data_IF_299378618063
#
_entry.id   IF_299378618063
#
_cell.length_a   1.000
_cell.length_b   1.000
_cell.length_c   1.000
_cell.angle_alpha   90.00
_cell.angle_beta   90.00
_cell.angle_gamma   90.00
#
_symmetry.space_group_name_H-M   'P 1'
#
loop_
_entity.id
_entity.type
_entity.pdbx_description
1 polymer ?
#
# COMPACT_ATOMS: atom_id res chain seq x y z
N UNK A 1 -27.60 -4.84 -32.02
CA UNK A 1 -27.80 -6.89 -31.76
C UNK A 1 -27.55 -6.99 -30.19
N UNK A 2 -28.52 -6.93 -29.87
CA UNK A 2 -28.78 -7.15 -28.34
C UNK A 2 -28.31 -8.19 -27.53
N UNK A 3 -27.32 -8.11 -25.75
CA UNK A 3 -26.89 -8.52 -24.79
C UNK A 3 -27.78 -10.28 -24.62
N UNK A 4 -28.70 -9.94 -25.45
CA UNK A 4 -29.44 -11.43 -25.09
C UNK A 4 -28.61 -12.29 -25.76
N UNK A 5 -28.13 -11.93 -27.30
CA UNK A 5 -27.44 -13.19 -27.54
C UNK A 5 -26.02 -13.69 -27.33
N UNK A 6 -25.76 -12.61 -26.41
CA UNK A 6 -24.17 -12.65 -25.50
C UNK A 6 -24.43 -13.91 -24.56
N UNK A 7 -25.85 -13.48 -23.88
CA UNK A 7 -25.60 -14.47 -22.38
C UNK A 7 -26.19 -15.31 -22.71
N UNK A 8 -26.71 -16.12 -24.19
CA UNK A 8 -27.61 -17.52 -24.65
C UNK A 8 -26.08 -18.00 -25.16
N UNK A 9 -24.82 -17.62 -25.35
CA UNK A 9 -23.48 -18.51 -25.60
C UNK A 9 -22.87 -19.03 -24.31
N UNK A 10 -23.08 -18.42 -22.89
CA UNK A 10 -21.91 -18.66 -22.18
C UNK A 10 -22.77 -19.46 -21.00
N UNK A 11 -23.54 -20.73 -21.24
CA UNK A 11 -23.71 -21.39 -20.31
C UNK A 11 -23.18 -22.87 -20.84
N UNK A 12 -22.33 -23.17 -19.97
CA UNK A 12 -21.77 -24.79 -20.17
C UNK A 12 -22.70 -25.94 -20.24
N UNK A 13 -22.41 -26.42 -21.18
CA UNK A 13 -23.23 -27.36 -21.52
C UNK A 13 -23.56 -28.65 -20.93
N UNK A 14 -24.81 -29.17 -20.27
CA UNK A 14 -24.76 -29.80 -19.42
C UNK A 14 -24.50 -31.52 -20.08
N UNK A 15 -24.21 -31.88 -19.14
CA UNK A 15 -23.18 -33.48 -19.44
C UNK A 15 -23.70 -34.93 -18.96
N UNK A 16 -25.13 -34.30 -18.41
CA UNK A 16 -26.15 -35.62 -17.43
C UNK A 16 -26.86 -36.24 -18.65
N UNK A 17 -26.92 -36.18 -19.70
CA UNK A 17 -27.84 -36.72 -21.04
C UNK A 17 -26.29 -38.08 -21.14
N UNK A 18 -25.28 -37.84 -20.80
CA UNK A 18 -24.12 -39.00 -20.80
C UNK A 18 -24.31 -39.91 -20.23
N UNK A 19 -25.24 -40.20 -19.26
CA UNK A 19 -24.89 -41.26 -18.74
C UNK A 19 -25.96 -42.15 -19.51
N UNK A 20 -27.02 -42.18 -20.38
CA UNK A 20 -28.19 -42.85 -20.76
C UNK A 20 -27.77 -43.17 -22.15
N UNK A 21 -26.61 -43.17 -22.49
CA UNK A 21 -26.25 -42.98 -23.53
C UNK A 21 -25.46 -44.14 -24.19
N UNK A 22 -25.81 -45.03 -25.47
CA UNK A 22 -25.15 -46.38 -25.71
C UNK A 22 -23.42 -45.91 -26.10
N UNK A 23 -22.41 -46.54 -26.42
CA UNK A 23 -20.88 -46.54 -26.81
C UNK A 23 -20.96 -45.77 -27.76
N UNK A 24 -21.78 -46.23 -29.00
CA UNK A 24 -21.33 -45.39 -30.43
C UNK A 24 -21.66 -43.77 -30.43
N UNK A 25 -22.62 -43.25 -29.40
CA UNK A 25 -23.57 -42.09 -29.59
C UNK A 25 -22.54 -40.89 -28.31
N UNK A 26 -21.70 -41.99 -27.30
CA UNK A 26 -21.21 -41.24 -26.35
C UNK A 26 -20.30 -40.72 -26.78
N UNK A 27 -18.82 -41.46 -27.88
CA UNK A 27 -17.98 -40.86 -28.67
C UNK A 27 -18.30 -39.72 -29.35
N UNK A 28 -19.04 -39.65 -30.32
CA UNK A 28 -20.10 -38.57 -31.19
C UNK A 28 -20.18 -37.27 -29.49
N UNK A 29 -20.81 -37.28 -29.18
CA UNK A 29 -21.14 -36.58 -27.79
C UNK A 29 -20.11 -35.83 -27.24
N UNK A 30 -19.26 -36.91 -26.51
CA UNK A 30 -17.74 -36.69 -26.09
C UNK A 30 -16.88 -35.34 -26.62
N UNK A 31 -17.04 -35.87 -28.05
CA UNK A 31 -16.30 -35.29 -29.51
C UNK A 31 -17.15 -33.74 -29.17
N UNK A 32 -18.19 -33.75 -29.18
CA UNK A 32 -19.32 -32.29 -29.32
C UNK A 32 -18.33 -31.28 -28.28
N UNK A 33 -18.72 -31.92 -26.68
CA UNK A 33 -18.29 -30.98 -25.53
C UNK A 33 -16.65 -30.46 -25.77
N UNK A 34 -16.12 -31.44 -25.79
CA UNK A 34 -14.35 -31.18 -26.26
C UNK A 34 -14.59 -30.12 -27.15
N UNK A 35 -14.90 -29.98 -28.13
CA UNK A 35 -15.47 -28.81 -29.47
C UNK A 35 -15.39 -27.77 -28.53
N UNK A 36 -16.46 -27.77 -27.71
CA UNK A 36 -17.11 -26.68 -27.61
C UNK A 36 -16.31 -25.70 -26.58
N UNK A 37 -15.61 -26.98 -25.37
CA UNK A 37 -14.49 -26.23 -24.48
C UNK A 37 -12.94 -25.52 -25.31
N UNK A 38 -13.05 -26.65 -26.71
CA UNK A 38 -11.46 -25.89 -26.96
C UNK A 38 -12.06 -24.77 -28.28
N UNK A 39 -13.12 -24.25 -28.37
CA UNK A 39 -13.93 -23.08 -29.21
C UNK A 39 -13.85 -21.86 -28.21
N UNK A 40 -14.46 -22.62 -26.44
CA UNK A 40 -14.44 -21.24 -25.73
C UNK A 40 -13.24 -21.57 -24.91
N UNK A 41 -11.91 -21.15 -25.06
CA UNK A 41 -10.54 -21.14 -24.62
C UNK A 41 -10.76 -21.01 -22.68
N UNK A 42 -10.80 -21.36 -22.23
CA UNK A 42 -10.28 -20.85 -20.37
C UNK A 42 -8.83 -20.14 -20.39
N UNK A 43 -8.55 -19.55 -18.66
CA UNK A 43 -7.66 -19.67 -18.65
C UNK A 43 -7.26 -20.96 -18.05
N UNK A 44 -5.49 -20.92 -18.29
CA UNK A 44 -4.70 -22.43 -18.08
C UNK A 44 -4.80 -22.59 -16.77
N UNK A 45 -5.02 -21.24 -15.73
CA UNK A 45 -4.88 -21.90 -14.13
C UNK A 45 -6.45 -22.25 -14.13
N UNK A 46 -7.50 -22.16 -14.60
CA UNK A 46 -9.06 -23.08 -14.41
C UNK A 46 -8.48 -24.36 -15.42
N UNK A 47 -7.81 -24.38 -16.29
CA UNK A 47 -7.68 -26.05 -16.51
C UNK A 47 -7.39 -27.00 -15.89
N UNK A 48 -5.47 -26.51 -15.27
CA UNK A 48 -5.47 -27.04 -14.05
C UNK A 48 -6.07 -27.11 -13.40
N UNK A 49 -6.42 -26.39 -12.80
CA UNK A 49 -7.54 -26.05 -11.56
C UNK A 49 -8.80 -27.42 -11.95
N UNK A 50 -9.50 -28.06 -13.13
CA UNK A 50 -10.52 -28.69 -13.18
C UNK A 50 -9.71 -30.48 -13.79
N UNK A 51 -8.23 -30.17 -13.99
CA UNK A 51 -7.69 -32.02 -14.02
C UNK A 51 -7.58 -32.05 -12.02
N UNK A 52 -7.24 -31.45 -11.52
CA UNK A 52 -6.95 -31.73 -9.99
C UNK A 52 -8.32 -31.94 -9.21
N UNK A 53 -9.09 -31.55 -9.80
CA UNK A 53 -10.59 -31.70 -9.11
C UNK A 53 -11.11 -33.00 -9.69
N UNK A 54 -10.83 -33.09 -10.90
CA UNK A 54 -11.53 -34.64 -11.38
C UNK A 54 -10.52 -35.79 -10.79
N UNK A 55 -9.41 -35.30 -10.34
CA UNK A 55 -8.25 -36.73 -9.55
C UNK A 55 -9.04 -36.23 -8.22
N UNK A 56 -9.35 -35.23 -7.54
CA UNK A 56 -10.01 -35.08 -6.07
C UNK A 56 -11.46 -35.96 -6.18
N UNK A 57 -12.40 -36.07 -7.37
CA UNK A 57 -13.37 -36.43 -7.29
C UNK A 57 -13.60 -38.31 -7.54
N UNK A 58 -12.22 -38.75 -8.86
CA UNK A 58 -12.04 -40.04 -8.79
C UNK A 58 -11.17 -40.92 -8.03
N UNK A 59 -9.81 -40.00 -7.83
CA UNK A 59 -9.17 -40.48 -7.00
C UNK A 59 -8.96 -40.27 -5.08
N UNK A 60 -9.35 -39.00 -4.66
CA UNK A 60 -9.73 -38.76 -3.43
C UNK A 60 -8.62 -37.82 -3.50
N UNK A 61 -8.97 -36.85 -2.44
CA UNK A 61 -7.94 -36.17 -1.98
C UNK A 61 -6.26 -36.42 -2.09
N UNK A 62 -6.13 -37.09 -0.93
CA UNK A 62 -4.51 -37.67 -1.15
C UNK A 62 -3.73 -37.63 -2.12
N UNK A 63 -4.56 -38.54 -3.04
CA UNK A 63 -3.22 -38.46 -4.34
C UNK A 63 -3.61 -37.24 -5.43
N UNK A 64 -4.21 -36.43 -5.16
CA UNK A 64 -4.44 -34.66 -5.68
C UNK A 64 -3.00 -34.14 -5.54
N UNK A 65 -1.99 -34.57 -4.82
CA UNK A 65 -0.92 -33.70 -4.32
C UNK A 65 0.28 -33.99 -5.32
N UNK A 66 0.09 -35.57 -5.82
CA UNK A 66 1.25 -36.18 -6.81
C UNK A 66 1.09 -35.59 -7.61
N UNK A 67 0.37 -34.59 -8.55
CA UNK A 67 -0.05 -34.10 -9.57
C UNK A 67 -0.40 -32.40 -9.99
N UNK A 68 0.09 -32.11 -8.09
CA UNK A 68 0.37 -30.51 -8.28
C UNK A 68 1.33 -29.59 -9.24
N UNK A 69 2.93 -30.17 -9.12
CA UNK A 69 4.09 -29.93 -9.16
C UNK A 69 4.37 -30.13 -11.00
N UNK A 70 3.05 -30.55 -12.06
CA UNK A 70 3.91 -30.61 -13.20
C UNK A 70 3.34 -28.84 -13.72
N UNK A 71 3.75 -28.29 -14.75
CA UNK A 71 3.43 -26.92 -15.50
C UNK A 71 2.43 -26.88 -15.89
N UNK A 72 1.37 -25.85 -16.13
CA UNK A 72 0.26 -25.56 -16.52
C UNK A 72 -0.40 -26.07 -17.92
N UNK A 73 0.77 -26.03 -18.68
CA UNK A 73 0.75 -26.77 -20.31
C UNK A 73 0.57 -28.18 -19.95
N UNK A 74 0.97 -29.17 -19.12
CA UNK A 74 1.02 -30.02 -19.59
C UNK A 74 -0.99 -30.32 -19.05
N UNK A 75 -1.39 -29.69 -18.38
CA UNK A 75 -2.74 -30.08 -18.17
C UNK A 75 -3.88 -29.55 -19.66
N UNK A 76 -3.31 -28.50 -20.33
CA UNK A 76 -4.18 -28.06 -21.28
C UNK A 76 -5.38 -29.12 -22.24
N UNK A 77 -4.17 -29.96 -22.73
CA UNK A 77 -4.90 -31.42 -23.26
C UNK A 77 -5.98 -32.11 -22.69
N UNK A 78 -5.87 -32.35 -21.54
CA UNK A 78 -6.83 -33.57 -20.72
C UNK A 78 -7.56 -32.74 -19.45
N UNK A 79 -7.76 -31.15 -19.99
CA UNK A 79 -8.40 -30.28 -18.54
C UNK A 79 -9.80 -30.39 -19.22
N UNK A 80 -10.55 -30.71 -20.69
CA UNK A 80 -11.90 -30.48 -21.26
C UNK A 80 -11.82 -31.56 -21.01
N UNK A 81 -11.46 -32.89 -21.18
CA UNK A 81 -12.32 -34.02 -20.40
C UNK A 81 -12.27 -34.53 -18.92
N UNK A 82 -11.28 -34.19 -18.11
CA UNK A 82 -11.21 -34.04 -16.77
C UNK A 82 -12.55 -33.17 -15.89
N UNK A 83 -12.96 -32.04 -17.00
CA UNK A 83 -14.38 -31.14 -16.51
C UNK A 83 -15.55 -31.70 -16.47
N UNK A 84 -15.57 -32.36 -17.85
CA UNK A 84 -16.54 -33.45 -18.46
C UNK A 84 -16.59 -34.67 -17.04
N UNK A 85 -15.98 -35.19 -17.67
CA UNK A 85 -15.95 -36.59 -16.23
C UNK A 85 -15.92 -36.41 -14.76
N UNK A 86 -15.93 -35.22 -14.40
CA UNK A 86 -15.98 -34.79 -13.07
C UNK A 86 -17.37 -33.85 -12.60
N UNK A 87 -18.48 -34.04 -13.75
CA UNK A 87 -19.52 -33.51 -13.60
C UNK A 87 -20.20 -35.15 -13.75
N UNK A 88 -20.12 -36.17 -14.40
CA UNK A 88 -20.75 -37.50 -13.84
C UNK A 88 -20.11 -37.95 -12.96
N UNK A 89 -21.02 -39.09 -12.47
CA UNK A 89 -21.02 -40.19 -10.80
C UNK A 89 -19.54 -41.25 -11.18
N UNK A 90 -19.38 -41.08 -9.38
CA UNK A 90 -18.11 -41.65 -9.70
C UNK A 90 -17.50 -42.59 -9.95
N UNK A 91 -19.12 -43.79 -10.20
CA UNK A 91 -19.12 -45.12 -10.93
C UNK A 91 -18.92 -45.16 -12.53
N UNK A 92 -19.06 -43.94 -12.97
CA UNK A 92 -18.84 -44.15 -13.84
C UNK A 92 -17.73 -44.39 -15.06
N UNK A 93 -18.00 -45.59 -16.11
CA UNK A 93 -16.98 -45.97 -16.95
C UNK A 93 -17.23 -45.69 -18.27
N UNK A 94 -15.90 -45.21 -18.37
CA UNK A 94 -16.13 -44.51 -19.53
C UNK A 94 -16.13 -45.83 -20.87
N UNK A 95 -17.07 -46.25 -21.79
CA UNK A 95 -17.17 -47.01 -22.49
C UNK A 95 -16.15 -46.90 -23.69
N UNK A 96 -15.68 -46.06 -23.85
CA UNK A 96 -14.43 -45.97 -25.28
C UNK A 96 -13.01 -46.07 -24.45
N UNK A 97 -12.22 -47.59 -25.04
CA UNK A 97 -11.52 -48.01 -24.57
C UNK A 97 -10.50 -46.78 -24.97
N UNK A 98 -10.13 -46.35 -25.78
CA UNK A 98 -8.91 -45.44 -26.53
C UNK A 98 -9.39 -44.39 -25.56
N UNK A 99 -10.32 -43.55 -24.63
CA UNK A 99 -10.14 -42.49 -24.51
C UNK A 99 -9.85 -42.66 -22.55
N UNK A 100 -9.99 -43.85 -22.16
CA UNK A 100 -9.62 -44.51 -20.53
C UNK A 100 -7.81 -44.41 -20.89
N UNK A 101 -7.58 -45.19 -22.00
CA UNK A 101 -6.30 -45.46 -22.32
C UNK A 101 -5.27 -43.72 -22.53
N UNK A 102 -5.96 -43.01 -23.11
CA UNK A 102 -5.12 -41.73 -23.37
C UNK A 102 -5.08 -40.76 -21.89
N UNK A 103 -6.27 -41.03 -21.16
CA UNK A 103 -6.31 -40.46 -20.34
C UNK A 103 -5.38 -40.43 -18.88
N UNK A 104 -5.49 -41.91 -19.08
CA UNK A 104 -4.26 -42.73 -18.24
C UNK A 104 -2.94 -42.88 -18.63
N UNK A 105 -2.87 -42.53 -19.44
CA UNK A 105 -1.30 -42.32 -20.04
C UNK A 105 -0.73 -40.59 -19.81
N UNK A 106 -1.72 -39.83 -20.16
CA UNK A 106 -1.46 -38.60 -19.86
C UNK A 106 -1.23 -38.21 -18.35
N UNK A 107 -1.96 -38.73 -17.71
CA UNK A 107 -2.28 -38.51 -15.97
C UNK A 107 -0.96 -39.06 -15.63
N UNK A 108 -0.51 -40.43 -16.13
CA UNK A 108 0.50 -41.00 -15.96
C UNK A 108 2.13 -40.50 -15.94
N UNK A 109 1.78 -39.55 -17.46
CA UNK A 109 3.14 -38.68 -18.10
C UNK A 109 3.41 -36.85 -17.13
N UNK A 110 2.14 -36.71 -16.24
CA UNK A 110 1.67 -35.69 -15.50
C UNK A 110 2.64 -36.05 -14.04
N UNK A 111 2.25 -37.60 -13.84
CA UNK A 111 2.51 -37.95 -12.60
C UNK A 111 4.05 -38.09 -12.48
N UNK A 112 4.81 -38.76 -13.47
CA UNK A 112 5.91 -38.69 -13.67
C UNK A 112 7.15 -37.50 -13.45
N UNK A 113 6.20 -36.51 -14.67
CA UNK A 113 7.05 -34.98 -14.13
C UNK A 113 6.95 -34.83 -13.02
N UNK A 114 5.73 -34.77 -11.89
CA UNK A 114 5.57 -34.16 -10.90
C UNK A 114 6.42 -35.13 -9.88
N UNK A 115 6.76 -36.56 -9.73
CA UNK A 115 7.77 -36.69 -9.46
C UNK A 115 9.11 -36.63 -9.45
N UNK A 116 9.52 -36.26 -10.82
CA UNK A 116 11.06 -35.51 -11.18
C UNK A 116 11.27 -34.31 -10.57
N UNK A 117 10.12 -33.38 -10.68
CA UNK A 117 9.73 -32.41 -9.55
C UNK A 117 9.82 -32.46 -8.12
N UNK A 118 9.30 -33.46 -7.44
CA UNK A 118 9.21 -33.82 -6.39
C UNK A 118 10.64 -33.62 -5.78
N UNK A 119 10.86 -32.78 -4.69
CA UNK A 119 12.09 -32.62 -4.00
C UNK A 119 12.13 -33.57 -3.04
N UNK A 120 13.14 -35.13 -3.40
CA UNK A 120 14.02 -35.73 -2.32
C UNK A 120 14.69 -34.86 -1.35
N UNK A 121 14.24 -35.27 -0.11
CA UNK A 121 14.37 -33.97 0.87
C UNK A 121 15.98 -34.38 0.95
N UNK A 122 16.75 -34.70 0.65
CA UNK A 122 18.60 -35.40 0.68
C UNK A 122 18.98 -35.05 -0.92
N UNK A 123 20.23 -33.92 -1.03
CA UNK A 123 21.37 -34.24 -1.55
C UNK A 123 20.97 -32.87 -3.22
N UNK A 124 21.00 -31.49 -2.32
CA UNK A 124 21.42 -30.55 -2.87
C UNK A 124 22.47 -30.36 -3.40
N UNK A 125 22.62 -31.41 -4.81
CA UNK A 125 24.06 -31.36 -5.76
C UNK A 125 23.58 -29.85 -6.34
N UNK A 126 25.30 -29.14 -6.21
CA UNK A 126 25.32 -27.75 -6.97
C UNK A 126 25.35 -26.70 -8.47
N UNK A 127 23.88 -27.07 -8.60
CA UNK A 127 23.41 -26.21 -9.44
C UNK A 127 23.90 -24.60 -8.90
N UNK A 128 24.94 -23.91 -9.50
CA UNK A 128 24.99 -22.25 -8.84
C UNK A 128 24.24 -21.51 -8.10
N UNK A 129 23.29 -20.83 -7.58
CA UNK A 129 22.22 -20.04 -7.32
C UNK A 129 22.64 -19.11 -7.91
N UNK A 130 21.41 -18.72 -9.18
CA UNK A 130 21.33 -17.28 -9.96
C UNK A 130 21.68 -16.09 -9.17
N UNK A 131 22.74 -15.47 -9.05
CA UNK A 131 23.29 -14.55 -7.94
C UNK A 131 21.35 -13.57 -7.79
N UNK A 132 21.19 -13.76 -6.81
CA UNK A 132 20.27 -12.90 -6.87
C UNK A 132 20.46 -11.44 -6.14
N UNK A 133 21.19 -10.56 -7.43
CA UNK A 133 21.85 -9.65 -6.84
C UNK A 133 20.75 -9.06 -6.08
N UNK A 134 20.91 -8.30 -4.81
CA UNK A 134 20.30 -7.49 -3.46
C UNK A 134 19.67 -6.54 -4.50
N UNK A 135 18.71 -5.85 -3.98
CA UNK A 135 18.23 -4.96 -4.49
C UNK A 135 19.63 -3.55 -3.72
N UNK A 136 19.81 -4.03 -3.00
CA UNK A 136 21.33 -2.90 -2.19
C UNK A 136 22.43 -3.59 -3.04
N UNK A 137 22.84 -4.15 -3.45
CA UNK A 137 24.15 -4.92 -4.28
C UNK A 137 23.90 -4.18 -5.78
N UNK A 138 22.70 -4.22 -6.65
CA UNK A 138 21.85 -3.20 -7.63
C UNK A 138 22.45 -1.45 -7.67
N UNK A 139 21.59 -0.91 -6.47
CA UNK A 139 22.00 0.00 -6.44
C UNK A 139 24.21 0.54 -5.86
N UNK A 140 24.50 -0.25 -5.37
CA UNK A 140 25.74 -0.16 -4.97
C UNK A 140 26.66 -0.17 -6.39
N UNK A 141 26.24 -1.44 -7.25
CA UNK A 141 26.99 -1.02 -8.70
C UNK A 141 26.39 -0.22 -9.46
N UNK A 142 25.42 0.59 -9.59
CA UNK A 142 25.24 1.64 -9.98
C UNK A 142 26.15 3.14 -9.55
N UNK A 143 26.17 2.65 -8.24
CA UNK A 143 26.82 3.77 -7.61
C UNK A 143 28.47 3.65 -7.86
N UNK A 144 29.02 2.80 -8.03
CA UNK A 144 30.08 2.23 -9.01
C UNK A 144 30.35 3.08 -10.30
N UNK A 145 29.52 2.34 -11.38
CA UNK A 145 29.58 2.87 -12.69
C UNK A 145 29.51 4.52 -12.43
N UNK A 146 29.03 5.16 -11.59
CA UNK A 146 28.47 6.42 -11.54
C UNK A 146 29.51 6.99 -10.89
N UNK A 147 30.57 6.11 -9.83
CA UNK A 147 32.09 6.80 -9.45
C UNK A 147 32.98 6.58 -10.52
N UNK A 148 32.90 5.73 -11.81
CA UNK A 148 34.00 5.13 -12.25
C UNK A 148 33.54 6.57 -13.49
N UNK A 149 32.79 7.03 -13.47
CA UNK A 149 32.58 8.16 -14.66
C UNK A 149 33.22 9.71 -14.04
N UNK A 150 33.10 9.54 -12.84
CA UNK A 150 33.65 10.98 -12.26
C UNK A 150 35.23 10.93 -11.83
N UNK A 151 35.17 9.45 -11.54
CA UNK A 151 36.87 9.57 -11.38
C UNK A 151 37.89 9.39 -12.81
N UNK A 152 37.12 9.50 -14.15
CA UNK A 152 37.40 9.63 -15.27
C UNK A 152 37.44 11.29 -15.81
N UNK A 153 36.23 12.06 -14.90
CA UNK A 153 36.84 13.50 -14.76
C UNK A 153 37.42 13.65 -14.09
N UNK A 154 37.77 13.28 -12.86
CA UNK A 154 38.97 13.57 -11.99
C UNK A 154 40.30 13.58 -12.68
N UNK A 155 40.69 12.65 -13.62
CA UNK A 155 41.94 12.15 -14.51
C UNK A 155 41.89 13.12 -15.24
N UNK A 156 41.18 13.23 -15.88
CA UNK A 156 41.05 14.88 -17.45
C UNK A 156 41.74 16.11 -16.62
N UNK A 157 41.01 16.40 -14.96
CA UNK A 157 41.68 17.48 -14.45
C UNK A 157 42.50 17.61 -13.97
N UNK A 158 43.41 16.08 -13.63
CA UNK A 158 44.91 15.79 -13.99
C UNK A 158 45.56 15.95 -14.55
N UNK A 159 45.34 15.36 -15.81
CA UNK A 159 45.45 15.27 -16.66
C UNK A 159 46.19 16.70 -17.39
N UNK A 160 44.81 17.55 -17.66
CA UNK A 160 44.89 18.87 -18.02
C UNK A 160 44.62 19.87 -17.13
N UNK A 161 45.89 20.13 -16.18
CA UNK A 161 45.48 21.16 -15.25
C UNK A 161 45.04 22.50 -15.52
N UNK A 162 45.24 22.93 -16.71
CA UNK A 162 45.40 24.44 -16.94
C UNK A 162 44.04 24.68 -18.12
N UNK A 163 42.83 24.06 -18.00
CA UNK A 163 41.52 24.11 -18.36
C UNK A 163 41.12 24.67 -17.82
N UNK A 164 39.94 25.80 -18.32
CA UNK A 164 39.22 27.00 -18.16
C UNK A 164 38.06 26.53 -17.30
N UNK A 165 38.01 27.62 -16.37
CA UNK A 165 36.36 27.35 -15.69
C UNK A 165 35.25 27.02 -16.44
N UNK A 166 34.81 26.98 -17.60
CA UNK A 166 33.68 26.95 -18.29
C UNK A 166 33.62 25.68 -18.98
N UNK A 167 35.39 25.03 -19.24
CA UNK A 167 35.26 23.96 -19.53
C UNK A 167 35.19 22.79 -18.58
N UNK A 168 35.59 23.40 -17.20
CA UNK A 168 34.88 22.08 -16.55
C UNK A 168 33.85 21.32 -16.35
N UNK A 169 33.97 20.04 -15.76
CA UNK A 169 32.66 19.34 -15.90
C UNK A 169 31.64 19.94 -14.57
N UNK A 170 30.75 19.81 -15.87
CA UNK A 170 28.80 20.20 -15.28
C UNK A 170 28.64 19.42 -14.46
N UNK A 171 29.16 19.20 -12.93
CA UNK A 171 28.59 17.76 -12.39
C UNK A 171 27.17 18.04 -11.92
N UNK A 172 26.16 19.53 -12.17
CA UNK A 172 25.13 19.74 -11.88
C UNK A 172 24.23 19.41 -12.69
N UNK A 173 24.67 19.39 -14.30
CA UNK A 173 23.83 18.88 -15.56
C UNK A 173 23.76 17.54 -15.66
N UNK A 174 24.72 16.62 -15.03
CA UNK A 174 25.77 15.37 -15.43
C UNK A 174 24.59 14.52 -14.04
N UNK A 175 23.83 14.74 -12.67
CA UNK A 175 23.28 14.43 -11.72
C UNK A 175 21.97 14.59 -12.28
N UNK A 176 21.48 15.85 -12.85
CA UNK A 176 20.42 15.71 -13.60
C UNK A 176 19.95 15.04 -14.37
N UNK A 177 20.63 14.68 -15.42
CA UNK A 177 20.40 14.49 -16.62
C UNK A 177 20.46 12.60 -16.17
N UNK A 178 21.28 11.99 -14.94
CA UNK A 178 21.43 10.51 -14.77
C UNK A 178 20.27 10.44 -13.76
N UNK A 179 19.90 11.33 -13.28
CA UNK A 179 18.14 11.10 -12.05
C UNK A 179 18.95 10.53 -10.93
N UNK A 180 20.33 11.22 -10.32
CA UNK A 180 21.02 10.45 -9.38
C UNK A 180 20.03 10.75 -7.57
N UNK A 181 19.59 9.74 -7.16
CA UNK A 181 19.20 9.54 -5.74
C UNK A 181 19.92 10.57 -4.88
N UNK A 182 19.38 10.90 -4.14
CA UNK A 182 20.15 11.63 -2.72
C UNK A 182 21.11 10.73 -1.39
N UNK A 183 20.91 8.99 -2.10
CA UNK A 183 21.46 8.08 -1.32
C UNK A 183 22.88 7.83 -2.35
N UNK A 184 22.53 8.14 -3.69
CA UNK A 184 23.80 7.70 -4.34
C UNK A 184 25.08 9.28 -4.45
N UNK A 185 23.93 10.26 -4.53
CA UNK A 185 24.74 11.52 -4.49
C UNK A 185 25.27 11.65 -2.82
N UNK A 186 24.99 11.42 -2.16
CA UNK A 186 25.90 11.28 -0.93
C UNK A 186 26.92 10.60 -0.80
N UNK A 187 26.74 9.33 -1.60
CA UNK A 187 28.17 8.44 -1.58
C UNK A 187 29.25 9.24 -2.83
N UNK A 188 28.82 9.58 -3.32
CA UNK A 188 29.83 10.49 -4.33
C UNK A 188 30.17 11.68 -4.06
N UNK A 189 29.66 12.39 -2.67
CA UNK A 189 29.74 14.04 -1.87
C UNK A 189 31.05 13.45 -0.94
N UNK A 190 30.93 11.96 -0.56
CA UNK A 190 31.83 11.86 0.43
C UNK A 190 33.47 11.39 -0.76
N UNK A 191 33.47 10.51 -1.24
CA UNK A 191 34.32 10.57 -2.17
C UNK A 191 35.24 11.54 -2.79
N UNK A 192 34.47 12.51 -3.29
CA UNK A 192 35.02 13.54 -3.49
C UNK A 192 35.69 14.81 -2.47
N UNK A 193 34.94 14.44 -1.14
CA UNK A 193 35.26 15.58 -0.31
C UNK A 193 36.66 15.06 0.73
N UNK A 194 36.79 13.64 0.01
CA UNK A 194 38.15 13.16 0.85
C UNK A 194 38.59 13.61 -0.35
N UNK A 195 39.33 13.52 -1.60
CA UNK A 195 39.97 14.19 -2.29
C UNK A 195 40.54 15.47 -2.34
N UNK A 196 39.19 16.00 -2.19
CA UNK A 196 39.54 17.63 -2.11
C UNK A 196 40.37 17.64 -0.98
N UNK A 197 39.87 17.45 0.09
CA UNK A 197 40.94 17.40 1.51
C UNK A 197 42.25 16.64 1.32
N UNK A 198 42.41 15.50 0.48
CA UNK A 198 44.31 15.70 0.29
C UNK A 198 44.46 16.74 -0.60
N UNK A 199 44.25 17.09 -1.39
CA UNK A 199 44.74 17.79 -2.87
C UNK A 199 44.64 19.26 -1.22
N UNK A 200 43.72 19.46 -0.62
CA UNK A 200 43.89 21.04 0.27
C UNK A 200 45.16 20.79 1.08
N UNK A 201 45.30 19.96 2.01
CA UNK A 201 46.69 19.15 2.27
C UNK A 201 48.01 19.44 1.79
N UNK A 202 47.76 18.72 0.33
CA UNK A 202 49.20 18.91 -0.11
C UNK A 202 48.92 20.18 -0.82
N UNK A 203 48.52 21.35 -0.62
CA UNK A 203 48.53 22.90 -1.21
C UNK A 203 49.51 22.96 0.24
N UNK A 204 48.84 23.00 1.52
CA UNK A 204 49.81 23.59 2.21
C UNK A 204 51.13 22.91 2.90
N UNK A 205 51.21 21.70 2.56
CA UNK A 205 52.57 21.41 2.09
C UNK A 205 53.10 20.29 3.77
N UNK A 206 51.95 20.42 4.72
CA UNK A 206 52.72 19.15 6.15
C UNK A 206 52.71 17.75 5.91
N UNK A 207 52.23 17.26 4.88
CA UNK A 207 52.34 15.53 4.83
C UNK A 207 53.31 15.55 3.49
N UNK A 208 54.62 14.82 3.88
CA UNK A 208 55.78 14.50 3.11
C UNK A 208 54.94 13.39 1.81
N UNK A 209 54.19 12.58 1.98
CA UNK A 209 53.72 11.91 1.40
C UNK A 209 52.79 12.65 0.42
N UNK A 210 52.25 13.21 0.47
CA UNK A 210 51.22 14.26 -0.37
C UNK A 210 52.08 15.10 -0.93
N UNK A 211 53.24 15.56 -0.46
CA UNK A 211 53.88 15.97 -1.45
C UNK A 211 54.89 15.61 -2.65
N UNK A 212 55.22 14.46 -2.00
CA UNK A 212 55.83 13.35 -3.11
C UNK A 212 54.70 12.72 -4.00
N UNK A 213 53.34 12.63 -3.56
CA UNK A 213 52.64 11.76 -4.62
C UNK A 213 52.25 13.04 -5.47
N UNK A 214 51.75 14.21 -5.28
CA UNK A 214 51.57 15.53 -6.31
C UNK A 214 52.66 16.26 -6.44
N UNK A 215 53.93 15.67 -6.51
CA UNK A 215 54.95 16.17 -7.33
C UNK A 215 55.15 16.99 -8.79
N UNK A 216 54.11 16.43 -9.38
CA UNK A 216 54.09 16.55 -10.90
C UNK A 216 52.74 18.08 -11.18
N UNK A 217 52.55 17.86 -9.98
CA UNK A 217 51.50 19.50 -10.23
C UNK A 217 52.42 20.75 -9.34
N UNK A 218 51.98 21.86 -10.48
CA UNK A 218 53.03 23.40 -9.41
C UNK A 218 51.38 23.10 -8.60
N UNK A 219 51.60 24.26 -7.26
CA UNK A 219 50.91 24.47 -6.86
C UNK A 219 50.09 25.56 -7.45
N UNK A 220 50.25 26.58 -8.44
CA UNK A 220 48.78 26.96 -8.86
C UNK A 220 48.10 25.87 -9.07
N UNK A 221 48.33 25.06 -9.97
CA UNK A 221 47.55 23.96 -10.74
C UNK A 221 46.53 22.67 -9.48
N UNK A 222 47.24 22.56 -8.32
CA UNK A 222 46.98 22.48 -7.51
C UNK A 222 45.63 22.97 -6.66
N UNK A 223 46.04 24.29 -6.65
CA UNK A 223 44.70 25.11 -5.99
C UNK A 223 43.51 24.93 -7.14
N UNK A 224 43.47 25.33 -8.62
CA UNK A 224 42.55 25.11 -9.74
C UNK A 224 41.81 23.79 -9.23
N UNK A 225 42.76 23.00 -9.48
CA UNK A 225 42.28 21.71 -8.79
C UNK A 225 40.89 21.54 -8.02
N UNK A 226 41.10 21.76 -6.81
CA UNK A 226 40.50 22.39 -5.24
C UNK A 226 39.23 23.17 -5.64
N UNK A 227 39.39 24.05 -6.27
CA UNK A 227 38.17 24.89 -6.57
C UNK A 227 37.22 24.38 -7.35
N UNK A 228 37.98 23.23 -7.96
CA UNK A 228 37.21 22.17 -8.85
C UNK A 228 36.18 21.82 -8.40
N UNK A 229 37.08 20.92 -7.61
CA UNK A 229 36.12 20.09 -6.67
C UNK A 229 35.09 20.44 -5.80
N UNK A 230 35.75 21.87 -4.90
CA UNK A 230 35.01 22.67 -4.35
C UNK A 230 33.90 22.99 -4.93
N UNK A 231 34.01 23.49 -6.73
CA UNK A 231 32.18 23.94 -7.03
C UNK A 231 31.74 22.67 -7.64
N UNK A 232 31.81 21.30 -7.36
CA UNK A 232 31.69 20.37 -7.50
C UNK A 232 30.75 19.87 -6.75
N UNK A 233 31.06 19.61 -4.95
CA UNK A 233 30.76 19.42 -4.10
C UNK A 233 29.54 20.17 -3.38
N UNK A 234 29.47 22.08 -3.82
CA UNK A 234 28.73 22.73 -3.62
C UNK A 234 27.52 22.22 -4.44
N UNK A 235 27.55 21.81 -6.00
CA UNK A 235 26.61 21.87 -7.34
C UNK A 235 25.85 20.39 -6.63
N UNK A 236 26.52 19.32 -6.06
CA UNK A 236 26.22 18.18 -5.85
C UNK A 236 25.19 18.10 -4.36
N UNK A 237 25.59 19.08 -2.99
CA UNK A 237 24.91 19.65 -1.85
C UNK A 237 23.48 20.48 -2.36
N UNK A 238 23.36 21.06 -3.21
CA UNK A 238 22.31 22.12 -3.81
C UNK A 238 21.52 20.87 -4.73
N UNK A 239 21.99 20.07 -5.03
CA UNK A 239 21.36 18.23 -5.35
C UNK A 239 20.10 18.09 -4.54
N UNK A 240 21.38 17.46 -3.60
CA UNK A 240 20.24 16.62 -2.28
C UNK A 240 19.51 17.84 -1.49
N UNK A 241 19.78 18.96 -1.73
CA UNK A 241 18.25 19.73 -1.12
C UNK A 241 17.32 19.76 -2.06
N UNK A 242 17.77 20.06 -3.24
CA UNK A 242 16.44 20.20 -4.03
C UNK A 242 15.48 18.85 -3.61
N UNK A 243 16.21 17.44 -3.98
CA UNK A 243 15.38 16.25 -3.52
C UNK A 243 14.79 16.28 -1.90
N UNK A 244 15.35 16.69 -0.98
CA UNK A 244 14.98 16.54 0.15
C UNK A 244 13.72 17.70 0.37
N UNK A 245 12.94 18.55 -0.56
CA UNK A 245 12.21 19.47 -0.73
C UNK A 245 11.22 18.99 -1.49
N UNK A 246 10.80 17.17 -1.45
CA UNK A 246 9.82 16.68 -1.70
C UNK A 246 8.56 17.07 -1.46
N UNK A 247 8.28 17.60 -2.43
CA UNK A 247 6.41 18.15 -2.30
C UNK A 247 5.63 17.57 -0.83
N UNK A 248 5.44 18.40 -0.30
CA UNK A 248 4.29 17.90 0.40
C UNK A 248 2.85 18.11 -0.13
N UNK A 249 2.56 16.66 0.16
CA UNK A 249 1.25 16.41 -0.55
C UNK A 249 0.02 16.49 0.28
N UNK A 250 -0.28 18.19 -0.44
CA UNK A 250 -1.23 18.59 0.49
C UNK A 250 -2.59 17.82 0.68
N UNK A 251 -2.65 17.46 2.28
CA UNK A 251 -3.62 16.20 2.95
C UNK A 251 -4.93 16.95 2.19
N UNK A 252 -5.36 16.20 1.46
CA UNK A 252 -7.21 16.12 0.76
C UNK A 252 -7.58 16.15 2.57
N UNK A 253 -8.29 17.69 2.47
CA UNK A 253 -9.04 17.79 3.40
C UNK A 253 -10.17 16.66 3.61
N UNK A 254 -10.37 16.02 5.23
CA UNK A 254 -10.54 14.62 5.55
C UNK A 254 -12.54 15.45 5.47
N UNK A 255 -13.04 14.35 4.38
CA UNK A 255 -14.55 14.56 5.10
C UNK A 255 -15.56 14.56 6.56
N UNK A 256 -16.21 15.52 6.66
CA UNK A 256 -16.68 15.35 8.06
C UNK A 256 -17.28 13.73 8.43
N UNK A 257 -17.76 13.51 7.62
CA UNK A 257 -18.00 11.91 7.94
C UNK A 257 -16.86 11.13 8.42
N UNK A 258 -15.68 11.06 7.88
CA UNK A 258 -14.53 10.41 8.07
C UNK A 258 -13.88 10.81 9.11
N UNK A 259 -14.20 12.31 9.61
CA UNK A 259 -13.83 12.73 11.00
C UNK A 259 -14.84 12.22 11.78
N UNK A 260 -15.65 11.65 12.19
CA UNK A 260 -16.96 11.83 13.25
C UNK A 260 -16.99 10.38 13.35
N UNK A 261 -16.42 9.30 12.61
CA UNK A 261 -16.84 7.62 12.26
C UNK A 261 -16.28 7.47 13.80
N UNK A 262 -14.89 7.59 14.73
CA UNK A 262 -14.82 7.05 15.53
C UNK A 262 -14.96 7.58 16.64
N UNK A 263 -16.53 8.99 16.98
CA UNK A 263 -16.87 9.78 17.69
C UNK A 263 -17.84 8.57 18.99
N UNK A 264 -17.44 8.68 19.59
CA UNK A 264 -18.22 7.89 20.96
C UNK A 264 -19.22 8.94 21.60
N UNK A 265 -20.96 8.74 21.25
CA UNK A 265 -21.75 9.40 21.62
C UNK A 265 -23.33 8.51 21.72
N UNK A 266 -24.51 9.01 22.15
CA UNK A 266 -25.26 7.79 22.94
C UNK A 266 -26.12 8.32 22.05
N UNK A 267 -26.83 7.59 20.97
CA UNK A 267 -28.03 7.94 20.26
C UNK A 267 -29.54 8.89 20.46
N UNK A 268 -30.16 7.60 21.33
CA UNK A 268 -31.16 7.55 22.27
C UNK A 268 -30.81 7.55 23.66
N UNK A 269 -31.86 8.64 24.59
CA UNK A 269 -31.90 8.37 26.02
C UNK A 269 -33.27 8.28 26.03
N UNK A 270 -33.86 7.16 26.99
CA UNK A 270 -34.97 7.55 27.40
C UNK A 270 -34.90 6.84 29.01
N UNK A 271 -34.57 7.40 30.22
CA UNK A 271 -34.84 7.62 31.73
C UNK A 271 -35.08 8.17 32.16
N UNK A 272 -35.87 7.81 33.59
CA UNK A 272 -36.65 8.82 34.75
C UNK A 272 -37.68 10.19 33.52
N UNK A 273 -37.75 9.95 32.69
CA UNK A 273 -38.91 11.12 32.02
C UNK A 273 -37.89 12.03 30.84
N UNK A 274 -36.61 11.73 30.18
CA UNK A 274 -36.17 12.15 29.55
C UNK A 274 -36.39 11.59 28.32
N UNK A 275 -36.76 11.92 27.57
CA UNK A 275 -36.37 11.20 25.97
C UNK A 275 -36.18 12.40 24.87
N UNK A 276 -34.60 11.75 24.63
CA UNK A 276 -33.94 12.47 23.99
C UNK A 276 -32.91 11.88 23.16
N UNK A 277 -33.36 12.52 21.75
CA UNK A 277 -32.38 12.29 21.00
C UNK A 277 -31.21 13.05 20.18
N UNK A 278 -30.49 12.26 20.40
CA UNK A 278 -28.66 12.80 20.11
C UNK A 278 -28.51 13.37 18.73
N UNK A 279 -28.50 14.53 18.60
CA UNK A 279 -27.75 14.79 17.04
C UNK A 279 -26.53 14.35 16.61
N UNK A 280 -27.11 14.15 15.61
CA UNK A 280 -25.16 13.43 14.49
C UNK A 280 -24.50 14.42 15.08
N UNK A 281 -23.30 13.70 15.54
CA UNK A 281 -21.88 14.93 15.38
C UNK A 281 -21.53 15.42 14.14
N UNK A 282 -21.55 14.95 13.29
CA UNK A 282 -21.31 15.59 11.93
C UNK A 282 -21.95 16.79 12.25
N UNK A 283 -22.82 17.53 12.52
CA UNK A 283 -23.76 19.11 12.98
C UNK A 283 -22.67 19.77 13.72
N UNK A 284 -21.98 19.29 14.59
CA UNK A 284 -20.40 19.77 15.55
C UNK A 284 -19.52 20.44 15.02
N UNK A 285 -19.78 19.77 13.37
CA UNK A 285 -18.03 20.05 12.79
C UNK A 285 -18.81 21.50 12.01
N UNK A 286 -18.02 22.66 12.08
CA UNK A 286 -18.32 24.02 11.91
C UNK A 286 -19.51 24.76 12.38
N UNK A 287 -19.63 24.32 13.68
CA UNK A 287 -20.41 25.30 14.39
C UNK A 287 -19.52 25.80 15.65
N UNK A 288 -20.41 27.24 16.13
CA UNK A 288 -19.74 27.67 16.73
C UNK A 288 -19.81 27.56 18.41
N UNK A 289 -21.30 26.60 18.96
CA UNK A 289 -21.76 26.23 20.09
C UNK A 289 -21.93 25.11 19.76
N UNK A 290 -21.67 23.85 20.76
CA UNK A 290 -22.33 22.90 20.74
C UNK A 290 -22.51 22.47 22.46
N UNK A 291 -23.86 22.07 22.77
CA UNK A 291 -24.04 21.88 24.25
C UNK A 291 -24.41 20.36 24.11
N UNK A 292 -23.69 19.66 25.54
CA UNK A 292 -23.54 18.29 25.32
C UNK A 292 -24.23 17.83 27.04
N UNK A 293 -24.74 16.94 27.26
CA UNK A 293 -25.09 15.99 28.26
C UNK A 293 -24.40 15.10 28.63
N UNK A 294 -23.66 14.62 29.69
CA UNK A 294 -23.20 13.44 30.11
C UNK A 294 -24.65 12.61 30.89
N UNK A 295 -25.18 11.83 30.38
CA UNK A 295 -26.01 10.83 31.16
C UNK A 295 -25.92 10.56 32.63
N UNK A 296 -24.66 9.67 32.98
CA UNK A 296 -24.60 9.25 34.01
C UNK A 296 -23.91 9.76 34.80
N UNK A 297 -23.24 11.38 34.77
CA UNK A 297 -22.72 12.09 35.66
C UNK A 297 -23.39 13.07 35.76
N UNK A 298 -24.89 13.08 35.22
CA UNK A 298 -26.01 14.26 34.96
C UNK A 298 -24.89 15.76 34.70
N UNK A 299 -24.10 16.12 33.61
CA UNK A 299 -23.37 17.02 33.54
C UNK A 299 -23.55 17.67 32.27
N UNK A 300 -24.12 18.67 32.20
CA UNK A 300 -24.33 19.58 30.89
C UNK A 300 -23.07 20.58 30.59
N UNK A 301 -22.40 20.10 29.37
CA UNK A 301 -21.02 20.69 28.77
C UNK A 301 -21.53 21.64 27.98
N UNK A 302 -20.81 22.79 27.87
CA UNK A 302 -20.84 23.97 27.12
C UNK A 302 -19.44 24.39 25.90
N UNK A 303 -19.33 23.91 25.02
CA UNK A 303 -18.37 23.99 24.27
C UNK A 303 -18.58 25.44 23.45
N UNK A 304 -17.19 26.10 23.33
CA UNK A 304 -17.80 27.31 22.45
C UNK A 304 -16.46 27.35 21.80
N UNK A 305 -16.46 28.14 20.36
CA UNK A 305 -15.34 28.00 19.08
C UNK A 305 -14.85 29.03 19.93
N UNK A 306 -13.16 29.07 19.16
CA UNK A 306 -12.27 29.91 19.72
C UNK A 306 -12.93 31.10 18.78
N UNK A 307 -12.17 31.94 18.61
CA UNK A 307 -12.42 33.51 17.94
C UNK A 307 -11.72 32.81 16.07
N UNK A 308 -12.15 33.09 14.96
CA UNK A 308 -11.95 32.69 13.63
C UNK A 308 -11.74 31.27 13.58
N UNK A 309 -12.17 30.54 14.23
CA UNK A 309 -12.69 28.81 14.27
C UNK A 309 -13.78 28.30 14.57
N UNK A 310 -14.15 27.65 14.17
CA UNK A 310 -14.91 26.46 14.26
C UNK A 310 -14.52 25.42 15.30
N UNK A 311 -15.83 24.75 15.60
CA UNK A 311 -15.51 23.59 16.36
C UNK A 311 -15.35 22.56 15.40
N UNK A 312 -14.90 21.58 15.70
CA UNK A 312 -14.16 19.99 15.12
C UNK A 312 -14.48 18.83 16.58
N UNK A 313 -14.10 18.12 15.49
CA UNK A 313 -14.59 16.74 15.88
C UNK A 313 -13.15 15.88 15.54
N UNK A 314 -12.04 15.51 16.39
CA UNK A 314 -10.77 14.42 15.78
C UNK A 314 -11.36 13.15 16.83
N UNK A 315 -11.72 11.69 16.05
CA UNK A 315 -12.15 10.63 16.76
C UNK A 315 -13.09 11.03 18.09
N UNK A 316 -12.81 10.98 19.06
CA UNK A 316 -13.63 11.56 20.18
C UNK A 316 -13.24 12.76 20.79
N UNK A 317 -11.99 13.61 20.36
CA UNK A 317 -11.66 14.34 20.79
C UNK A 317 -12.18 16.18 20.07
N UNK A 318 -12.72 16.91 20.93
CA UNK A 318 -13.66 18.09 20.55
C UNK A 318 -12.33 18.98 20.60
N UNK A 319 -12.06 19.70 19.33
CA UNK A 319 -11.04 20.60 19.40
C UNK A 319 -11.26 22.13 18.80
N UNK A 320 -10.38 23.11 18.80
CA UNK A 320 -10.74 24.62 18.76
C UNK A 320 -11.82 25.04 19.79
N UNK A 321 -12.46 24.19 20.87
CA UNK A 321 -12.46 24.68 21.49
C UNK A 321 -11.98 26.40 22.79
N UNK A 322 -12.23 27.34 23.15
CA UNK A 322 -11.78 28.39 23.99
C UNK A 322 -12.44 27.32 25.17
N UNK A 323 -10.93 26.94 26.38
CA UNK A 323 -11.12 26.78 28.03
C UNK A 323 -11.74 27.95 28.55
N UNK A 324 -11.27 29.47 28.56
CA UNK A 324 -12.37 30.22 29.18
C UNK A 324 -14.12 30.35 29.28
N UNK A 325 -14.05 30.10 28.11
CA UNK A 325 -16.09 30.33 27.84
C UNK A 325 -16.45 28.72 27.92
N UNK A 326 -15.68 27.71 27.76
CA UNK A 326 -16.21 26.19 27.81
C UNK A 326 -16.00 25.95 29.01
N UNK A 327 -17.54 25.40 29.47
CA UNK A 327 -17.57 24.73 30.74
C UNK A 327 -18.62 23.69 30.62
N UNK A 328 -18.00 22.82 32.74
CA UNK A 328 -18.77 21.57 32.30
C UNK A 328 -20.26 22.08 33.83
N UNK A 329 -20.78 22.17 33.65
CA UNK A 329 -21.83 22.39 35.05
C UNK A 329 -22.85 20.91 35.30
N UNK A 330 -22.95 20.93 36.50
CA UNK A 330 -23.91 19.91 37.50
C UNK A 330 -25.38 19.82 37.23
N UNK A 331 -26.17 19.28 36.81
CA UNK A 331 -27.72 19.23 36.63
C UNK A 331 -28.62 19.08 37.80
N UNK A 332 -29.18 19.43 38.54
CA UNK A 332 -29.87 18.88 39.71
C UNK A 332 -31.13 18.18 39.32
N UNK A 333 -31.83 18.80 38.17
CA UNK A 333 -33.40 18.64 37.62
C UNK A 333 -32.72 18.72 36.12
N UNK A 334 -33.31 17.44 35.62
CA UNK A 334 -32.52 17.16 34.57
C UNK A 334 -33.53 17.41 33.13
N UNK A 335 -34.39 16.79 33.89
CA UNK A 335 -36.48 16.80 32.68
C UNK A 335 -36.36 18.38 32.35
N UNK A 336 -35.91 19.51 33.83
CA UNK A 336 -36.66 21.06 33.35
C UNK A 336 -35.14 21.33 32.50
N UNK A 337 -33.90 21.24 32.78
CA UNK A 337 -32.91 21.97 32.11
C UNK A 337 -32.48 21.72 30.83
N UNK A 338 -32.34 19.95 30.42
CA UNK A 338 -32.30 19.31 29.08
C UNK A 338 -33.01 19.74 28.17
N UNK A 339 -34.80 19.76 28.57
CA UNK A 339 -35.46 19.89 27.97
C UNK A 339 -35.63 21.60 27.48
N UNK A 340 -35.12 22.17 28.23
CA UNK A 340 -34.55 24.17 27.92
C UNK A 340 -33.69 24.02 26.51
N UNK A 341 -32.75 22.98 27.00
CA UNK A 341 -31.57 23.28 26.22
C UNK A 341 -31.50 22.53 24.69
N UNK A 342 -32.73 21.80 24.59
CA UNK A 342 -32.85 20.79 23.35
C UNK A 342 -33.48 21.57 22.46
N UNK A 343 -34.65 22.55 23.00
CA UNK A 343 -35.92 22.81 22.45
C UNK A 343 -35.62 24.28 21.54
N UNK A 344 -34.54 25.41 22.70
CA UNK A 344 -33.89 26.53 22.50
C UNK A 344 -33.50 26.44 21.29
N UNK A 345 -33.39 27.49 20.16
CA UNK A 345 -32.78 27.59 19.04
C UNK A 345 -31.80 28.77 19.49
N UNK A 346 -32.08 29.72 20.59
CA UNK A 346 -31.30 31.17 21.20
C UNK A 346 -30.14 30.60 21.59
N UNK A 347 -28.84 30.22 21.43
CA UNK A 347 -27.62 30.45 21.75
C UNK A 347 -27.39 30.97 23.08
N UNK A 348 -27.82 32.47 22.86
CA UNK A 348 -27.47 33.17 24.45
C UNK A 348 -28.44 33.18 25.39
N UNK A 349 -29.99 32.57 25.22
CA UNK A 349 -30.30 32.12 26.09
C UNK A 349 -30.14 30.88 26.77
N UNK A 350 -29.89 29.87 25.93
CA UNK A 350 -29.16 28.73 26.65
C UNK A 350 -27.97 28.34 27.74
N UNK A 351 -27.39 29.70 27.31
CA UNK A 351 -25.73 29.84 27.69
C UNK A 351 -26.54 30.84 28.73
N UNK A 352 -27.16 31.64 29.11
CA UNK A 352 -27.79 32.52 30.37
C UNK A 352 -28.75 31.54 30.59
N UNK A 353 -29.56 30.20 30.66
CA UNK A 353 -30.12 29.42 31.30
C UNK A 353 -28.94 28.55 32.03
N UNK A 354 -28.06 27.89 31.57
CA UNK A 354 -26.86 27.31 32.34
C UNK A 354 -26.40 27.98 33.41
N UNK A 355 -26.14 29.50 33.31
CA UNK A 355 -25.05 30.05 33.64
C UNK A 355 -26.25 30.95 34.99
N UNK A 356 -27.21 30.90 35.13
CA UNK A 356 -28.32 30.83 36.05
C UNK A 356 -28.23 29.69 37.11
N UNK A 357 -28.10 28.36 36.64
CA UNK A 357 -27.77 27.27 37.65
C UNK A 357 -26.47 27.50 38.61
N UNK A 358 -26.68 27.00 40.10
CA UNK A 358 -26.24 27.12 41.34
C UNK A 358 -25.26 26.42 41.28
N UNK A 359 -25.21 25.53 40.47
CA UNK A 359 -23.98 24.80 40.45
C UNK A 359 -22.80 25.56 40.22
N UNK A 360 -21.49 24.83 40.45
CA UNK A 360 -20.26 25.74 40.07
C UNK A 360 -19.40 25.21 38.85
N UNK A 361 -19.10 25.71 37.72
CA UNK A 361 -18.66 25.61 36.54
C UNK A 361 -17.06 24.81 36.92
N UNK A 362 -17.13 23.69 36.18
CA UNK A 362 -15.79 22.70 36.35
C UNK A 362 -15.22 22.98 34.86
N UNK A 363 -14.01 22.58 34.71
CA UNK A 363 -13.00 22.50 33.42
C UNK A 363 -13.78 21.34 32.75
N UNK A 364 -13.76 21.99 31.34
CA UNK A 364 -14.39 21.17 30.42
C UNK A 364 -13.42 20.00 29.90
N UNK A 365 -14.50 18.60 29.92
CA UNK A 365 -13.95 17.52 29.24
C UNK A 365 -13.34 17.48 27.91
N UNK A 366 -12.13 17.17 27.59
CA UNK A 366 -11.90 17.19 26.05
C UNK A 366 -12.48 16.31 25.06
N UNK A 367 -12.73 15.19 25.45
CA UNK A 367 -13.46 14.07 25.25
C UNK A 367 -14.63 13.57 25.43
N UNK A 368 -16.02 13.27 24.10
CA UNK A 368 -17.50 12.70 24.25
C UNK A 368 -16.91 11.19 24.40
N UNK A 369 -18.11 10.64 25.31
CA UNK A 369 -17.98 9.60 25.80
C UNK A 369 -19.36 8.86 25.26
N UNK A 370 -19.19 7.55 25.21
CA UNK A 370 -20.49 6.26 25.33
C UNK A 370 -21.92 6.62 25.93
N UNK A 371 -21.81 7.75 26.69
CA UNK A 371 -22.95 8.12 27.61
C UNK A 371 -23.38 9.58 27.57
N UNK A 372 -22.52 10.40 26.54
CA UNK A 372 -22.89 11.59 25.88
C UNK A 372 -23.66 11.59 24.89
N UNK A 373 -25.04 12.82 25.13
CA UNK A 373 -25.67 12.80 24.30
C UNK A 373 -25.81 14.84 23.93
N UNK A 374 -25.81 14.60 22.29
CA UNK A 374 -25.51 15.36 21.49
C UNK A 374 -26.95 16.26 22.03
N UNK A 375 -26.84 17.73 22.33
CA UNK A 375 -28.79 18.25 22.68
C UNK A 375 -28.58 19.33 21.52
N UNK A 376 -28.18 20.15 21.29
CA UNK A 376 -28.25 21.08 20.51
C UNK A 376 -26.50 21.66 20.01
N UNK A 377 -26.61 22.25 18.82
CA UNK A 377 -25.67 23.07 18.15
C UNK A 377 -25.88 23.83 17.19
N UNK A 378 -25.04 25.09 17.71
CA UNK A 378 -25.52 26.39 16.59
C UNK A 378 -24.48 26.61 16.14
#
# INVERSE_FOLDING_TARGET
MSKRKKALAEAEPSCEHLEEIGASDFDWELHKLVNWYRRHPTSKKNEKQWAIDYIKHRFGKRKSNEYKGADQHDYAFIACYCRILSNLPKDFEIPIKSVREMLEGELHRIQKKTSLKAPSRKEKAKESPRKIISVQDRITNQIQEYMGEIERQVDILFTTPEMKKVDWFRLDKWATRNNIKGQQANAIVQNIKRLASEIEESCDGECVQLKEGYKFLSKPNRRRILDCLQTWLFHLEKHIESLSKTRTLSKKAISPERRVKKTSYLSEFEDGGLDIVSLHPKKIIYSSVAVVYDTFNRLVSVYVAKPNKQLTIEGTTMKNYRDDESYTKKVRSPVSCVGVCSKCNNKGLVIKHLDELKTKRQPIRKRLNKNTVILKVF
#
